data_IF_260828945164
#
_entry.id   IF_260828945164
#
_cell.length_a   1.000
_cell.length_b   1.000
_cell.length_c   1.000
_cell.angle_alpha   90.00
_cell.angle_beta   90.00
_cell.angle_gamma   90.00
#
_symmetry.space_group_name_H-M   'P 1'
#
loop_
_entity.id
_entity.type
_entity.pdbx_description
1 polymer ?
#
# COMPACT_ATOMS: atom_id res chain seq x y z
N UNK A 1 -35.83 10.94 -18.23
CA UNK A 1 -34.54 9.66 -18.40
C UNK A 1 -32.76 10.32 -18.36
N UNK A 2 -32.46 10.77 -19.22
CA UNK A 2 -31.02 11.57 -19.63
C UNK A 2 -30.43 11.84 -18.31
N UNK A 3 -30.82 12.63 -17.15
CA UNK A 3 -30.04 12.76 -15.85
C UNK A 3 -29.65 11.82 -15.43
N UNK A 4 -30.58 10.85 -15.43
CA UNK A 4 -30.40 9.67 -14.06
C UNK A 4 -28.92 8.68 -14.69
N UNK A 5 -29.27 8.96 -16.33
CA UNK A 5 -27.97 7.96 -17.07
C UNK A 5 -26.52 9.20 -16.74
N UNK A 6 -26.92 9.87 -16.75
CA UNK A 6 -25.66 10.88 -16.17
C UNK A 6 -25.05 10.88 -15.29
N UNK A 7 -25.70 10.98 -14.01
CA UNK A 7 -25.28 10.60 -12.68
C UNK A 7 -24.35 9.64 -13.06
N UNK A 8 -25.03 8.03 -13.23
CA UNK A 8 -24.87 6.83 -13.00
C UNK A 8 -23.43 6.48 -13.74
N UNK A 9 -23.44 7.76 -14.53
CA UNK A 9 -22.26 7.48 -15.75
C UNK A 9 -20.70 7.86 -14.86
N UNK A 10 -21.54 9.54 -14.21
CA UNK A 10 -20.38 9.93 -13.38
C UNK A 10 -19.74 9.44 -12.05
N UNK A 11 -20.26 8.54 -11.48
CA UNK A 11 -20.29 7.53 -9.97
C UNK A 11 -19.31 6.26 -10.64
N UNK A 12 -19.91 6.00 -11.76
CA UNK A 12 -18.77 5.02 -11.93
C UNK A 12 -16.98 5.04 -12.67
N UNK A 13 -17.19 6.47 -13.34
CA UNK A 13 -15.89 6.93 -13.37
C UNK A 13 -15.28 7.35 -12.37
N UNK A 14 -16.33 8.13 -11.27
CA UNK A 14 -15.32 8.18 -9.82
C UNK A 14 -14.35 6.87 -9.25
N UNK A 15 -15.33 5.84 -9.10
CA UNK A 15 -15.23 4.44 -8.30
C UNK A 15 -13.95 4.14 -9.44
N UNK A 16 -13.61 3.83 -10.88
CA UNK A 16 -12.72 3.77 -11.50
C UNK A 16 -11.55 4.17 -11.00
N UNK A 17 -11.12 5.73 -10.87
CA UNK A 17 -10.18 6.48 -10.78
C UNK A 17 -9.60 6.41 -8.94
N UNK A 18 -10.71 6.13 -8.36
CA UNK A 18 -10.03 5.57 -7.22
C UNK A 18 -9.02 3.99 -7.41
N UNK A 19 -9.98 3.24 -7.69
CA UNK A 19 -9.44 1.82 -8.01
C UNK A 19 -8.25 2.01 -8.38
N UNK A 20 -7.75 2.69 -9.89
CA UNK A 20 -6.80 2.97 -10.43
C UNK A 20 -5.81 4.16 -9.21
N UNK A 21 -6.04 4.13 -8.34
CA UNK A 21 -5.01 5.12 -7.41
C UNK A 21 -4.87 4.50 -6.45
N UNK A 22 -5.58 3.40 -5.86
CA UNK A 22 -5.33 2.23 -4.81
C UNK A 22 -4.14 1.78 -5.60
N UNK A 23 -4.40 0.66 -7.04
CA UNK A 23 -3.27 0.40 -7.51
C UNK A 23 -2.17 1.29 -8.20
N UNK A 24 -1.95 2.16 -8.24
CA UNK A 24 -0.84 2.91 -8.22
C UNK A 24 0.46 3.43 -7.62
N UNK A 25 -0.61 3.62 -5.95
CA UNK A 25 -0.03 3.89 -4.79
C UNK A 25 0.68 2.31 -4.26
N UNK A 26 -0.10 1.38 -4.24
CA UNK A 26 0.40 0.03 -3.64
C UNK A 26 2.03 -0.30 -4.91
N UNK A 27 1.84 -0.21 -5.77
CA UNK A 27 3.36 -0.32 -7.04
C UNK A 27 3.79 0.86 -6.36
N UNK A 28 4.11 2.13 -6.25
CA UNK A 28 4.83 2.75 -5.43
C UNK A 28 5.54 2.64 -4.08
N UNK A 29 4.71 2.45 -3.17
CA UNK A 29 4.64 2.10 -1.53
C UNK A 29 5.71 0.59 -2.13
N UNK A 30 5.37 -0.41 -2.66
CA UNK A 30 6.48 -1.21 -2.76
C UNK A 30 7.51 -0.87 -3.38
N UNK A 31 7.76 -0.12 -4.05
CA UNK A 31 9.13 0.31 -4.74
C UNK A 31 9.55 0.90 -3.58
N UNK A 32 9.32 1.47 -2.84
CA UNK A 32 9.96 2.44 -1.63
C UNK A 32 10.53 1.13 -0.23
N UNK A 33 9.35 0.87 0.07
CA UNK A 33 9.06 -0.65 0.94
C UNK A 33 10.11 -1.46 0.95
N UNK A 34 10.45 -1.84 -0.36
CA UNK A 34 11.41 -3.10 -0.56
C UNK A 34 12.12 -2.53 -2.50
N UNK A 35 13.16 -1.39 -1.51
CA UNK A 35 13.99 -0.98 -2.49
C UNK A 35 15.46 -2.02 -2.15
N UNK A 36 15.76 -2.29 -3.61
CA UNK A 36 16.98 -3.28 -4.18
C UNK A 36 16.25 -4.48 -3.85
N UNK A 37 15.53 -5.28 -3.45
CA UNK A 37 14.86 -6.01 -2.99
C UNK A 37 14.25 -6.82 -3.84
N UNK A 38 14.40 -7.20 -5.49
CA UNK A 38 14.55 -7.60 -6.87
C UNK A 38 13.38 -8.68 -6.39
N UNK A 39 13.92 -9.85 -5.48
CA UNK A 39 12.90 -10.94 -5.16
C UNK A 39 11.54 -10.62 -4.55
N UNK A 40 11.67 -9.41 -3.51
CA UNK A 40 10.57 -8.82 -2.67
C UNK A 40 9.52 -7.78 -3.47
N UNK A 41 10.40 -7.12 -4.61
CA UNK A 41 9.55 -6.12 -5.49
C UNK A 41 9.02 -7.27 -6.57
N UNK A 42 9.27 -8.30 -6.34
CA UNK A 42 9.02 -9.11 -8.25
C UNK A 42 7.88 -9.99 -7.43
N UNK A 43 7.75 -10.38 -6.34
CA UNK A 43 6.99 -11.19 -5.69
C UNK A 43 5.69 -10.21 -5.27
N UNK A 44 5.88 -8.72 -4.51
CA UNK A 44 4.88 -7.80 -4.51
C UNK A 44 4.27 -7.33 -6.25
N UNK A 45 5.12 -7.04 -6.86
CA UNK A 45 4.23 -6.60 -8.24
C UNK A 45 3.53 -7.80 -8.63
N UNK A 46 3.94 -8.99 -8.54
CA UNK A 46 2.58 -10.29 -8.79
C UNK A 46 1.70 -10.01 -7.71
N UNK A 47 2.05 -10.43 -7.02
CA UNK A 47 0.87 -10.46 -5.65
C UNK A 47 -0.15 -8.98 -6.13
N UNK A 48 -0.08 -8.19 -6.20
CA UNK A 48 -0.77 -6.77 -6.38
C UNK A 48 -1.58 -6.82 -7.85
N UNK A 49 -0.73 -7.34 -8.79
CA UNK A 49 -1.41 -7.25 -10.07
C UNK A 49 -2.46 -8.68 -10.03
N UNK A 50 -1.85 -10.06 -9.18
CA UNK A 50 -3.08 -11.25 -9.13
C UNK A 50 -3.92 -10.37 -8.45
N UNK A 51 -4.56 -10.04 -7.40
CA UNK A 51 -5.30 -9.40 -6.68
C UNK A 51 -6.21 -8.72 -7.63
N UNK A 52 -5.85 -7.58 -8.09
CA UNK A 52 -6.70 -6.67 -8.68
C UNK A 52 -7.01 -7.44 -10.49
N UNK A 53 -6.36 -8.44 -10.58
CA UNK A 53 -6.90 -8.91 -11.88
C UNK A 53 -8.16 -10.29 -11.73
N UNK A 54 -8.29 -10.62 -10.52
CA UNK A 54 -8.97 -11.72 -9.58
C UNK A 54 -10.23 -10.60 -9.54
N UNK A 55 -10.08 -9.68 -9.28
CA UNK A 55 -11.34 -8.89 -8.81
C UNK A 55 -11.86 -7.98 -10.02
N UNK A 56 -11.63 -8.12 -10.85
CA UNK A 56 -11.44 -6.90 -11.86
C UNK A 56 -13.24 -6.88 -12.65
N UNK A 57 -13.86 -7.89 -12.48
CA UNK A 57 -15.12 -8.27 -12.92
C UNK A 57 -16.49 -7.20 -11.86
N UNK A 58 -15.84 -7.38 -10.83
CA UNK A 58 -16.52 -6.96 -9.35
C UNK A 58 -17.30 -6.03 -10.12
N UNK A 59 -18.98 -6.33 -9.72
CA UNK A 59 -19.99 -4.97 -9.83
C UNK A 59 -20.83 -4.63 -8.33
N UNK A 60 -20.69 -5.17 -7.50
CA UNK A 60 -21.10 -4.60 -6.56
C UNK A 60 -20.61 -3.52 -5.98
N UNK A 61 -21.18 -2.07 -5.79
CA UNK A 61 -19.97 -1.20 -5.36
C UNK A 61 -19.71 -1.45 -4.01
N UNK A 62 -20.66 -1.96 -3.09
CA UNK A 62 -20.13 -2.11 -1.35
C UNK A 62 -18.79 -2.96 -1.74
N UNK A 63 -18.74 -4.04 -2.25
CA UNK A 63 -17.62 -4.57 -2.33
C UNK A 63 -16.60 -3.92 -2.84
N UNK A 64 -16.34 -3.34 -3.69
CA UNK A 64 -15.40 -2.02 -4.61
C UNK A 64 -15.01 -1.28 -3.59
N UNK A 65 -15.81 -1.04 -3.02
CA UNK A 65 -15.04 0.30 -1.81
C UNK A 65 -14.73 -0.38 -0.62
N UNK A 66 -14.94 -1.92 0.05
CA UNK A 66 -14.19 -2.19 1.18
C UNK A 66 -12.88 -2.79 0.36
N UNK A 67 -12.76 -3.03 -1.08
CA UNK A 67 -11.88 -3.41 -1.43
C UNK A 67 -10.57 -2.16 -1.90
N UNK A 68 -11.18 -1.01 -2.12
CA UNK A 68 -10.44 0.08 -1.99
C UNK A 68 -9.87 0.18 -0.76
N UNK A 69 -10.60 0.72 0.56
CA UNK A 69 -10.36 0.74 1.65
C UNK A 69 -9.53 -0.22 2.13
N UNK A 70 -9.27 -2.00 1.93
CA UNK A 70 -8.68 -2.73 2.55
C UNK A 70 -7.06 -2.65 1.70
N UNK A 71 -7.31 -1.79 0.10
CA UNK A 71 -5.70 -1.49 -0.31
C UNK A 71 -5.19 -0.66 -0.40
N UNK A 72 -5.99 0.16 0.64
CA UNK A 72 -5.24 1.79 0.71
C UNK A 72 -4.88 1.24 2.95
N UNK A 73 -5.58 0.15 3.04
CA UNK A 73 -5.12 -0.02 4.56
C UNK A 73 -3.38 -0.80 4.58
N UNK A 74 -3.71 -1.64 3.31
CA UNK A 74 -2.35 -2.36 2.65
C UNK A 74 -0.94 -1.75 2.97
N UNK A 75 -1.46 -0.39 2.10
CA UNK A 75 -0.59 0.80 2.02
C UNK A 75 0.30 1.61 3.20
N UNK A 76 -0.80 1.62 3.61
CA UNK A 76 -0.58 2.23 5.21
C UNK A 76 0.65 1.28 5.90
N UNK A 77 0.10 0.02 6.20
CA UNK A 77 0.95 -0.91 6.64
C UNK A 77 2.40 -1.48 6.46
N UNK A 78 2.06 -1.69 5.07
CA UNK A 78 3.51 -1.81 4.56
C UNK A 78 4.45 -0.28 4.65
N UNK A 79 4.23 0.73 4.69
CA UNK A 79 4.66 2.20 4.52
C UNK A 79 5.48 2.60 6.35
N UNK A 80 3.93 1.90 7.19
CA UNK A 80 4.86 2.20 8.38
C UNK A 80 5.20 1.08 9.81
N UNK A 81 4.97 -0.30 9.16
CA UNK A 81 5.28 -1.78 9.71
C UNK A 81 6.36 -2.46 9.30
N UNK A 82 6.90 -2.08 8.09
CA UNK A 82 7.24 -3.09 7.18
C UNK A 82 8.82 -1.92 7.14
N UNK A 83 9.79 -2.88 8.19
CA UNK A 83 11.20 -2.70 7.58
C UNK A 83 12.36 -3.63 7.01
N UNK A 84 13.04 -2.84 6.38
CA UNK A 84 14.30 -3.83 5.72
C UNK A 84 15.68 -4.11 6.23
N UNK A 85 15.78 -5.42 5.79
CA UNK A 85 17.35 -5.76 7.31
C UNK A 85 18.01 -7.16 6.13
N UNK A 86 19.63 -6.71 6.33
CA UNK A 86 20.31 -7.59 5.37
C UNK A 86 21.38 -8.31 6.51
N UNK A 87 21.41 -9.46 6.25
CA UNK A 87 22.72 -10.47 7.05
C UNK A 87 24.00 -10.06 6.29
N UNK A 88 24.81 -9.35 7.20
CA UNK A 88 26.13 -9.09 6.52
C UNK A 88 26.99 -9.63 7.17
N UNK A 89 27.29 -10.52 8.31
CA UNK A 89 28.13 -11.57 8.59
C UNK A 89 27.32 -12.64 9.89
N UNK A 90 27.75 -12.98 10.43
CA UNK A 90 27.50 -14.67 10.98
C UNK A 90 26.32 -14.18 11.88
N UNK A 91 26.76 -13.49 12.59
CA UNK A 91 25.74 -12.38 13.63
C UNK A 91 24.84 -11.65 13.97
N UNK A 92 25.22 -10.43 12.54
CA UNK A 92 24.87 -9.53 11.89
C UNK A 92 24.18 -9.00 11.18
N UNK A 93 23.47 -8.26 11.36
CA UNK A 93 21.75 -7.71 10.65
C UNK A 93 21.66 -6.36 10.54
N UNK A 94 22.07 -6.00 9.28
CA UNK A 94 21.99 -4.44 8.82
C UNK A 94 20.61 -3.75 8.67
N UNK A 95 20.28 -3.09 9.44
CA UNK A 95 18.80 -2.50 9.07
C UNK A 95 18.78 -1.61 8.18
N UNK A 96 17.42 -1.48 7.36
CA UNK A 96 17.58 -0.58 6.40
C UNK A 96 16.56 0.33 6.38
N UNK A 97 16.07 1.48 7.54
CA UNK A 97 15.15 2.40 7.65
C UNK A 97 14.44 3.14 6.85
N UNK A 98 13.44 3.57 6.46
CA UNK A 98 13.61 4.96 5.47
C UNK A 98 13.28 5.93 6.94
N UNK A 99 13.68 6.71 5.90
CA UNK A 99 13.45 8.48 6.88
C UNK A 99 12.26 8.26 7.51
N UNK A 100 11.30 8.36 7.07
CA UNK A 100 9.64 8.22 7.28
C UNK A 100 9.68 7.45 8.66
N UNK A 101 10.62 6.96 8.93
CA UNK A 101 10.06 5.55 10.17
C UNK A 101 11.14 6.51 11.32
N UNK A 102 12.04 7.47 11.11
CA UNK A 102 13.18 7.84 11.80
C UNK A 102 12.55 8.97 12.84
N UNK A 103 13.01 9.32 14.36
CA UNK A 103 12.92 10.22 15.14
C UNK A 103 13.56 11.10 15.49
N UNK A 104 13.61 12.34 15.45
CA UNK A 104 14.63 13.04 15.55
C UNK A 104 14.64 13.34 17.01
N UNK A 105 15.81 12.84 17.11
CA UNK A 105 16.65 13.04 18.45
C UNK A 105 15.96 13.20 19.50
N UNK A 106 15.32 12.01 19.65
CA UNK A 106 14.08 11.90 20.89
C UNK A 106 14.65 10.77 21.99
N UNK A 107 14.95 10.93 23.00
CA UNK A 107 15.57 9.95 24.49
C UNK A 107 14.64 8.75 24.09
N UNK A 108 15.25 7.72 24.20
CA UNK A 108 14.26 6.45 24.36
C UNK A 108 13.19 6.51 25.39
N UNK A 109 12.36 5.38 25.45
CA UNK A 109 11.09 6.02 26.16
C UNK A 109 10.61 4.12 26.55
N UNK A 110 10.35 4.06 27.19
CA UNK A 110 9.68 2.21 27.28
C UNK A 110 7.87 2.51 27.14
N UNK A 111 7.36 3.36 27.56
CA UNK A 111 6.25 4.05 26.77
C UNK A 111 6.00 4.60 25.71
N UNK A 112 5.13 3.65 24.75
CA UNK A 112 4.38 3.91 23.57
C UNK A 112 3.88 5.72 23.92
N UNK A 113 4.90 6.35 22.71
CA UNK A 113 4.73 8.11 22.64
C UNK A 113 3.41 7.52 21.25
N UNK A 114 2.57 8.49 21.30
CA UNK A 114 1.93 8.65 20.48
C UNK A 114 2.22 9.86 19.12
N UNK A 115 2.18 9.52 18.16
CA UNK A 115 3.04 10.11 17.13
C UNK A 115 2.16 11.63 16.65
N UNK A 116 2.85 12.45 16.92
CA UNK A 116 1.91 13.70 17.04
C UNK A 116 1.93 14.01 15.24
#
# INVERSE_FOLDING_TARGET
MTHFTQEARKGKMETRLKVLRVFKTLHRTRMEVFKEDDRALTAARLKINEEFRKNKDEKAEENIQKMIKMGSDVEIVLRQNVLQMEHVGEETLMLRPREDLLLENVPYCDQPRDKS
#
